data_IF_351421876028
#
_entry.id   IF_351421876028
#
_cell.length_a   1.000
_cell.length_b   1.000
_cell.length_c   1.000
_cell.angle_alpha   90.00
_cell.angle_beta   90.00
_cell.angle_gamma   90.00
#
_symmetry.space_group_name_H-M   'P 1'
#
loop_
_entity.id
_entity.type
_entity.pdbx_description
1 polymer ?
#
# COMPACT_ATOMS: atom_id res chain seq x y z
N UNK A 1 -24.01 23.37 -6.07
CA UNK A 1 -24.11 22.91 -4.85
C UNK A 1 -22.33 22.80 -4.20
N UNK A 2 -22.83 22.27 -3.05
CA UNK A 2 -21.72 21.83 -2.15
C UNK A 2 -21.13 20.67 -2.55
N UNK A 3 -21.61 19.93 -3.13
CA UNK A 3 -21.27 18.50 -3.32
C UNK A 3 -19.99 18.74 -4.89
N UNK A 4 -20.97 19.70 -5.37
CA UNK A 4 -20.39 19.90 -6.77
C UNK A 4 -18.89 20.63 -6.40
N UNK A 5 -18.75 21.65 -5.60
CA UNK A 5 -17.77 22.23 -4.77
C UNK A 5 -16.69 21.47 -4.25
N UNK A 6 -17.22 20.46 -3.92
CA UNK A 6 -15.88 19.58 -2.95
C UNK A 6 -15.50 18.48 -4.04
N UNK A 7 -16.58 18.27 -4.87
CA UNK A 7 -15.69 17.82 -6.25
C UNK A 7 -14.60 18.51 -7.27
N UNK A 8 -14.71 19.21 -7.45
CA UNK A 8 -14.15 20.57 -8.06
C UNK A 8 -12.52 20.47 -6.75
N UNK A 9 -12.59 21.07 -5.65
CA UNK A 9 -11.53 20.73 -4.68
C UNK A 9 -11.06 19.92 -4.57
N UNK A 10 -11.34 18.89 -4.71
CA UNK A 10 -10.80 17.39 -4.95
C UNK A 10 -9.68 17.05 -6.20
N UNK A 11 -10.49 17.37 -7.16
CA UNK A 11 -9.96 17.77 -8.46
C UNK A 11 -9.10 18.87 -8.75
N UNK A 12 -8.71 19.56 -7.37
CA UNK A 12 -7.14 20.36 -7.69
C UNK A 12 -6.24 20.21 -6.47
N UNK A 13 -6.24 19.43 -5.71
CA UNK A 13 -5.13 19.04 -4.77
C UNK A 13 -3.90 18.02 -5.84
N UNK A 14 -3.00 18.36 -5.81
CA UNK A 14 -1.69 17.75 -6.23
C UNK A 14 -1.82 16.52 -5.64
N UNK A 15 -1.56 15.66 -6.45
CA UNK A 15 -1.16 14.31 -6.19
C UNK A 15 0.26 14.39 -5.45
N UNK A 16 1.24 15.07 -5.40
CA UNK A 16 2.18 15.14 -5.27
C UNK A 16 1.95 15.30 -2.73
N UNK A 17 0.84 16.31 -3.28
CA UNK A 17 0.97 16.64 -1.79
C UNK A 17 0.23 15.29 -0.81
N UNK A 18 -1.39 14.24 -2.05
CA UNK A 18 -1.37 13.16 -0.83
C UNK A 18 -0.60 12.49 -0.90
N UNK A 19 0.87 11.81 -1.56
CA UNK A 19 1.40 11.05 -1.17
C UNK A 19 2.24 11.71 -0.58
N UNK A 20 2.43 12.97 -0.44
CA UNK A 20 3.27 13.26 1.12
C UNK A 20 2.51 13.27 2.10
N UNK A 21 1.37 13.57 2.16
CA UNK A 21 0.59 13.22 3.95
C UNK A 21 1.06 11.26 4.05
N UNK A 22 0.76 10.64 3.66
CA UNK A 22 1.35 9.45 3.37
C UNK A 22 2.86 9.22 4.13
N UNK A 23 3.72 9.98 3.28
CA UNK A 23 5.30 9.92 3.77
C UNK A 23 5.77 10.24 5.42
N UNK A 24 4.80 11.94 5.70
CA UNK A 24 5.08 12.59 6.74
C UNK A 24 4.24 12.00 8.21
N UNK A 25 3.14 11.55 7.60
CA UNK A 25 2.30 10.23 8.69
C UNK A 25 3.18 9.31 9.37
N UNK A 26 4.02 8.75 8.42
CA UNK A 26 4.80 7.41 8.24
C UNK A 26 5.84 8.02 9.16
N UNK A 27 7.06 8.98 8.61
CA UNK A 27 7.74 9.07 9.57
C UNK A 27 7.33 9.24 10.70
N UNK A 28 6.84 10.34 10.73
CA UNK A 28 6.46 11.40 12.30
C UNK A 28 5.77 10.55 13.11
N UNK A 29 5.58 9.23 12.67
CA UNK A 29 4.63 8.35 13.42
C UNK A 29 6.02 6.87 13.92
N UNK A 30 6.60 6.61 13.03
CA UNK A 30 8.32 5.69 13.22
C UNK A 30 9.41 6.98 14.08
N UNK A 31 8.97 7.97 13.97
CA UNK A 31 10.08 8.94 15.00
C UNK A 31 10.07 8.94 16.32
N UNK A 32 8.02 8.89 16.63
CA UNK A 32 7.52 9.47 17.64
C UNK A 32 7.72 7.82 18.44
N UNK A 33 7.88 6.85 17.78
CA UNK A 33 7.78 5.58 18.50
C UNK A 33 9.01 5.29 18.93
N UNK A 34 10.28 6.33 17.94
CA UNK A 34 11.25 5.14 18.37
C UNK A 34 11.75 4.21 17.86
N UNK A 35 10.66 3.64 16.66
CA UNK A 35 11.12 2.34 15.88
C UNK A 35 10.06 2.00 14.86
N UNK A 36 10.18 0.87 13.98
CA UNK A 36 9.61 0.92 12.93
C UNK A 36 10.31 1.03 11.66
N UNK A 37 9.51 1.04 10.40
CA UNK A 37 10.26 1.07 8.72
C UNK A 37 9.64 1.99 8.11
N UNK A 38 9.63 2.84 8.07
CA UNK A 38 9.63 4.31 7.78
C UNK A 38 10.10 4.14 6.28
N UNK A 39 11.30 3.47 5.15
CA UNK A 39 11.25 3.12 4.00
C UNK A 39 10.17 3.55 3.05
N UNK A 40 9.57 1.51 3.28
CA UNK A 40 9.09 1.68 2.23
C UNK A 40 7.52 2.33 2.33
N UNK A 41 6.85 3.01 3.47
CA UNK A 41 5.65 3.56 2.84
C UNK A 41 6.08 5.00 2.51
N UNK A 42 7.12 5.33 2.73
CA UNK A 42 7.81 6.36 1.96
C UNK A 42 7.99 6.14 0.55
N UNK A 43 8.38 5.42 0.48
CA UNK A 43 8.85 4.65 -1.21
C UNK A 43 7.46 4.22 -1.95
N UNK A 44 6.49 3.45 -1.71
CA UNK A 44 5.13 3.27 -2.23
C UNK A 44 3.89 4.10 -2.17
N UNK A 45 4.50 5.56 -1.02
CA UNK A 45 3.15 6.31 -1.04
C UNK A 45 2.66 6.77 -2.92
N UNK A 46 3.46 6.87 -3.28
CA UNK A 46 2.84 7.19 -5.01
C UNK A 46 2.09 6.30 -4.81
N UNK A 47 2.74 4.75 -5.63
CA UNK A 47 1.70 3.88 -5.78
C UNK A 47 0.59 3.79 -5.02
N UNK A 48 0.45 3.77 -3.93
CA UNK A 48 -1.06 3.68 -3.25
C UNK A 48 -1.47 5.01 -3.03
N UNK A 49 -1.14 5.97 -3.18
CA UNK A 49 -2.10 7.26 -3.19
C UNK A 49 -3.06 6.96 -5.05
N UNK A 50 -2.14 6.50 -6.11
CA UNK A 50 -2.72 5.92 -7.32
C UNK A 50 -3.73 4.95 -6.73
N UNK A 51 -3.92 4.16 -5.96
CA UNK A 51 -4.58 2.78 -5.78
C UNK A 51 -5.42 3.58 -5.48
N UNK A 52 -5.64 4.22 -3.80
CA UNK A 52 -6.66 4.14 -2.94
C UNK A 52 -7.38 5.43 -3.48
N UNK A 53 -6.70 5.87 -4.34
CA UNK A 53 -7.83 7.31 -4.75
C UNK A 53 -8.28 6.83 -6.07
N UNK A 54 -8.26 6.21 -7.12
CA UNK A 54 -8.40 6.01 -8.52
C UNK A 54 -9.42 4.84 -8.96
N UNK A 55 -8.39 3.88 -7.74
CA UNK A 55 -8.73 1.60 -8.39
C UNK A 55 -9.75 1.61 -7.21
N UNK A 56 -9.26 1.52 -6.13
CA UNK A 56 -9.66 0.49 -4.57
C UNK A 56 -10.87 0.95 -4.93
N UNK A 57 -11.82 -0.32 -4.69
CA UNK A 57 -13.18 -0.42 -4.86
C UNK A 57 -13.41 -0.60 -2.97
N UNK A 58 -13.85 0.59 -2.27
CA UNK A 58 -13.88 0.28 -0.48
C UNK A 58 -15.19 1.82 -0.30
N UNK A 59 -15.56 1.54 1.05
CA UNK A 59 -16.09 2.48 1.74
C UNK A 59 -15.61 2.23 3.07
N UNK A 60 -14.64 3.42 3.14
CA UNK A 60 -14.31 3.68 5.00
C UNK A 60 -15.65 3.56 5.81
N UNK A 61 -16.56 3.92 5.23
CA UNK A 61 -17.23 4.04 6.16
C UNK A 61 -18.28 2.37 6.57
N UNK A 62 -18.36 1.18 5.60
CA UNK A 62 -18.14 0.01 6.10
C UNK A 62 -17.02 -0.68 5.46
N UNK A 63 -16.17 -1.07 6.74
CA UNK A 63 -15.30 -1.70 6.21
C UNK A 63 -14.95 -3.16 6.15
N UNK A 64 -16.52 -3.74 6.19
CA UNK A 64 -16.84 -5.32 5.83
C UNK A 64 -18.17 -5.11 4.65
N UNK A 65 -18.04 -4.41 4.12
CA UNK A 65 -19.17 -4.07 3.08
C UNK A 65 -18.82 -5.70 2.30
N UNK A 66 -19.15 -6.78 1.80
CA UNK A 66 -18.91 -8.09 1.05
C UNK A 66 -18.24 -7.70 0.23
N UNK A 67 -18.66 -7.06 -0.90
CA UNK A 67 -18.19 -7.00 -2.24
C UNK A 67 -16.91 -5.47 -2.29
N UNK A 68 -16.17 -4.86 -1.63
CA UNK A 68 -15.39 -4.04 -1.41
C UNK A 68 -13.75 -4.71 -1.95
N UNK A 69 -13.20 -4.40 -2.40
CA UNK A 69 -11.72 -4.78 -3.40
C UNK A 69 -11.04 -5.13 -1.52
N UNK A 70 -10.47 -6.05 -1.85
CA UNK A 70 -9.40 -6.21 -0.42
C UNK A 70 -8.09 -5.83 -0.80
N UNK A 71 -7.27 -4.91 -0.08
CA UNK A 71 -5.95 -5.04 0.29
C UNK A 71 -5.36 -5.53 0.94
N UNK A 72 -4.11 -6.06 0.92
CA UNK A 72 -3.36 -6.67 1.96
C UNK A 72 -1.93 -6.26 1.48
N UNK A 73 -1.26 -5.84 2.59
CA UNK A 73 0.18 -5.41 2.79
C UNK A 73 0.88 -6.42 2.94
N UNK A 74 1.41 -7.34 2.19
CA UNK A 74 2.31 -8.48 2.26
C UNK A 74 3.74 -7.83 3.21
N UNK A 75 4.25 -6.55 2.48
CA UNK A 75 5.37 -6.84 3.59
C UNK A 75 4.79 -5.64 4.95
N UNK A 76 4.16 -6.61 5.52
CA UNK A 76 3.92 -6.17 6.93
C UNK A 76 4.78 -5.21 7.88
N UNK A 77 6.16 -5.50 7.88
CA UNK A 77 6.85 -4.15 8.74
C UNK A 77 6.54 -2.89 8.33
N UNK A 78 6.13 -2.39 6.69
CA UNK A 78 5.73 -0.82 6.54
C UNK A 78 4.69 -0.72 7.22
N UNK A 79 3.87 -1.59 8.24
CA UNK A 79 2.11 -0.99 8.83
C UNK A 79 2.08 0.34 8.61
N UNK A 80 3.11 1.66 9.24
CA UNK A 80 2.33 2.96 8.96
C UNK A 80 1.67 3.37 7.12
N UNK A 81 1.98 2.70 6.51
CA UNK A 81 0.94 2.90 5.28
C UNK A 81 -0.01 3.07 4.97
N UNK A 82 -0.26 1.11 5.67
CA UNK A 82 -1.98 0.94 5.68
C UNK A 82 -2.66 1.95 7.05
N UNK A 83 -2.00 2.15 7.72
CA UNK A 83 -2.16 2.93 9.02
C UNK A 83 -2.64 4.39 8.92
N UNK A 84 -1.53 5.07 7.90
CA UNK A 84 -1.90 6.14 7.33
C UNK A 84 -3.08 6.12 5.81
N UNK A 85 -2.97 5.38 4.92
CA UNK A 85 -4.43 5.20 4.06
C UNK A 85 -5.47 5.04 5.16
N UNK A 86 -5.85 4.23 6.11
CA UNK A 86 -6.63 4.29 6.72
C UNK A 86 -7.49 5.15 7.55
N UNK A 87 -6.21 6.29 8.38
CA UNK A 87 -7.03 7.14 8.57
C UNK A 87 -7.11 8.41 7.79
N UNK A 88 -6.39 8.62 6.80
CA UNK A 88 -6.62 9.56 5.55
C UNK A 88 -7.88 9.26 4.91
N UNK A 89 -7.93 8.21 4.41
CA UNK A 89 -9.35 7.81 3.97
C UNK A 89 -10.81 7.76 4.98
N UNK A 90 -10.62 7.80 5.87
CA UNK A 90 -11.73 8.15 6.85
C UNK A 90 -12.58 6.79 7.88
N UNK A 91 -11.80 5.91 8.15
CA UNK A 91 -12.16 4.68 8.75
C UNK A 91 -11.92 5.35 10.08
N UNK A 92 -13.16 5.58 10.77
CA UNK A 92 -13.48 5.80 12.01
C UNK A 92 -12.72 5.28 13.61
N UNK A 93 -12.08 4.35 13.27
CA UNK A 93 -11.13 3.49 14.62
C UNK A 93 -10.30 4.26 14.11
N UNK A 94 -9.50 4.73 13.19
CA UNK A 94 -8.02 5.40 12.68
C UNK A 94 -7.98 6.63 13.14
N UNK A 95 -7.75 6.79 14.24
CA UNK A 95 -7.67 8.32 14.47
C UNK A 95 -6.41 8.57 14.45
N UNK A 96 -5.85 9.69 14.37
CA UNK A 96 -4.86 10.68 14.26
C UNK A 96 -3.88 10.42 15.69
N UNK A 97 -4.20 10.23 16.98
CA UNK A 97 -3.99 9.68 18.52
C UNK A 97 -3.40 8.30 18.13
N UNK A 98 -4.45 7.11 17.60
CA UNK A 98 -3.83 6.25 16.78
C UNK A 98 -2.09 5.87 15.98
N UNK A 99 -2.15 7.09 15.21
CA UNK A 99 -0.75 7.06 14.61
C UNK A 99 0.15 7.63 15.13
N UNK A 100 -0.24 8.64 16.83
CA UNK A 100 0.63 9.35 17.87
C UNK A 100 1.36 8.12 18.28
N UNK A 101 0.05 7.19 18.74
CA UNK A 101 0.59 5.68 19.54
C UNK A 101 1.17 4.47 18.80
N UNK A 102 1.76 4.86 17.47
CA UNK A 102 2.07 3.97 16.65
C UNK A 102 3.02 2.97 17.66
N UNK A 103 3.20 1.22 17.86
CA UNK A 103 3.52 0.80 18.73
C UNK A 103 3.52 0.81 19.92
N UNK A 104 2.97 1.51 20.38
CA UNK A 104 2.26 1.58 21.72
C UNK A 104 1.15 0.73 22.33
N UNK A 105 1.66 0.09 23.42
CA UNK A 105 0.56 -0.76 23.95
C UNK A 105 -1.04 -0.22 24.45
N UNK A 106 -2.07 -1.03 24.08
CA UNK A 106 -3.31 -0.41 23.93
C UNK A 106 -3.85 0.09 22.59
N UNK A 107 -2.83 0.52 21.64
CA UNK A 107 -3.28 1.44 20.35
C UNK A 107 -3.41 -0.08 19.43
N UNK A 108 -4.16 0.58 18.23
CA UNK A 108 -4.58 -0.50 17.03
C UNK A 108 -3.70 -0.27 16.22
N UNK A 109 -2.42 0.72 16.31
CA UNK A 109 -1.53 0.53 15.27
C UNK A 109 -0.05 -0.19 15.86
N UNK A 110 -0.58 -1.60 15.56
CA UNK A 110 0.46 -2.24 15.96
C UNK A 110 1.93 -2.07 15.26
N UNK A 111 2.92 -2.90 15.22
CA UNK A 111 4.03 -2.52 14.74
C UNK A 111 4.36 -3.15 13.28
N UNK A 112 3.36 -4.75 13.37
CA UNK A 112 2.80 -5.11 12.02
C UNK A 112 1.17 -5.27 11.75
N UNK A 113 0.57 -4.84 10.90
CA UNK A 113 -1.24 -4.99 11.04
C UNK A 113 -0.96 -6.40 11.31
N UNK A 114 -2.07 -6.17 12.09
CA UNK A 114 -3.09 -7.07 12.75
C UNK A 114 -5.02 -7.03 12.47
N UNK A 115 -5.13 -8.25 12.13
CA UNK A 115 -6.65 -8.72 11.45
C UNK A 115 -7.29 -8.80 13.14
N UNK A 116 -8.39 -7.68 13.14
CA UNK A 116 -9.32 -7.61 13.92
C UNK A 116 -9.08 -6.56 15.23
N UNK A 117 -7.95 -5.91 14.78
CA UNK A 117 -7.89 -4.80 15.73
C UNK A 117 -7.68 -3.42 15.13
N UNK A 118 -7.61 -3.08 13.70
CA UNK A 118 -7.77 -1.71 13.05
C UNK A 118 -8.50 -2.20 12.02
N UNK A 119 -9.67 -2.26 11.63
CA UNK A 119 -10.82 -2.23 10.64
C UNK A 119 -10.28 -1.61 9.83
N UNK A 120 -10.06 -2.29 8.64
CA UNK A 120 -9.63 -1.75 7.19
C UNK A 120 -8.62 -3.42 6.99
N UNK A 121 -7.63 -3.57 8.24
CA UNK A 121 -6.63 -4.83 8.24
C UNK A 121 -7.66 -6.32 7.44
N UNK A 122 -7.11 -6.68 6.77
CA UNK A 122 -8.14 -7.80 6.01
C UNK A 122 -7.27 -8.81 6.20
N UNK A 123 -6.55 -9.05 6.72
CA UNK A 123 -5.30 -10.46 7.26
C UNK A 123 -4.10 -9.77 8.29
N UNK A 124 -3.45 -10.80 8.72
CA UNK A 124 -2.86 -9.99 9.81
C UNK A 124 -1.16 -10.69 9.22
N UNK A 125 -0.31 -9.67 9.32
CA UNK A 125 1.10 -9.81 8.18
C UNK A 125 2.04 -9.38 9.37
N UNK A 126 3.17 -9.33 8.58
CA UNK A 126 5.05 -9.20 9.76
C UNK A 126 5.91 -10.15 9.59
N UNK A 127 5.07 -11.78 9.26
CA UNK A 127 5.65 -12.74 8.70
C UNK A 127 5.57 -13.51 7.28
N UNK A 128 7.25 -12.40 6.25
CA UNK A 128 7.01 -12.63 4.94
C UNK A 128 6.37 -13.55 4.09
N UNK A 129 5.54 -13.36 3.41
CA UNK A 129 5.51 -14.55 2.40
C UNK A 129 4.27 -14.49 2.79
N UNK A 130 3.24 -14.30 3.99
CA UNK A 130 2.04 -14.86 4.61
C UNK A 130 1.03 -13.76 3.81
N UNK A 131 1.14 -12.53 3.91
CA UNK A 131 0.33 -11.50 3.22
C UNK A 131 -0.31 -12.31 1.85
N UNK A 132 0.79 -12.50 0.60
CA UNK A 132 0.82 -12.53 -0.87
C UNK A 132 0.12 -14.00 -0.69
N UNK A 133 0.37 -15.24 0.25
CA UNK A 133 0.09 -16.25 -0.29
C UNK A 133 -1.68 -16.10 0.20
N UNK A 134 -1.92 -15.54 1.33
CA UNK A 134 -3.33 -15.49 2.12
C UNK A 134 -4.48 -14.44 0.99
N UNK A 135 -3.43 -13.72 0.00
CA UNK A 135 -4.20 -12.98 -0.87
C UNK A 135 -4.78 -13.74 -2.12
N UNK A 136 -3.77 -14.59 -2.69
CA UNK A 136 -3.84 -15.61 -3.50
C UNK A 136 -5.02 -16.45 -2.94
N UNK A 137 -5.76 -17.09 -1.72
CA UNK A 137 -6.36 -17.92 -0.92
C UNK A 137 -8.04 -16.69 -1.00
N UNK A 138 -7.53 -15.24 -1.04
CA UNK A 138 -8.78 -14.12 -1.37
C UNK A 138 -9.35 -14.32 -2.37
N UNK A 139 -8.53 -14.34 -3.45
CA UNK A 139 -8.57 -14.02 -5.12
C UNK A 139 -9.26 -15.22 -4.99
N UNK A 140 -9.16 -16.25 -5.02
CA UNK A 140 -9.95 -17.83 -5.36
C UNK A 140 -11.17 -17.72 -4.68
N UNK A 141 -11.40 -17.65 -3.37
CA UNK A 141 -12.93 -17.23 -2.57
C UNK A 141 -13.69 -16.29 -3.68
N UNK A 142 -12.74 -14.93 -4.26
CA UNK A 142 -13.76 -14.35 -4.72
C UNK A 142 -14.47 -15.21 -6.28
N UNK A 143 -13.81 -15.82 -6.78
CA UNK A 143 -13.64 -16.55 -8.37
C UNK A 143 -15.03 -17.78 -7.78
N UNK A 144 -14.85 -18.42 -6.89
CA UNK A 144 -15.66 -19.25 -6.09
C UNK A 144 -16.91 -18.55 -5.55
N UNK A 145 -16.92 -17.87 -5.47
CA UNK A 145 -18.57 -16.88 -4.86
C UNK A 145 -18.71 -16.36 -6.22
N UNK A 146 -18.17 -15.65 -6.93
CA UNK A 146 -18.64 -15.07 -8.21
C UNK A 146 -19.68 -15.91 -9.27
N UNK A 147 -18.73 -17.52 -9.04
CA UNK A 147 -19.32 -18.38 -9.90
C UNK A 147 -20.81 -18.97 -9.19
N UNK A 148 -20.89 -18.85 -8.23
CA UNK A 148 -21.93 -19.08 -7.37
C UNK A 148 -23.14 -18.65 -7.73
N UNK A 149 -22.70 -16.93 -6.91
CA UNK A 149 -23.56 -15.82 -6.77
C UNK A 149 -23.70 -14.87 -7.86
N UNK A 150 -22.89 -14.59 -9.10
CA UNK A 150 -23.43 -13.74 -10.04
C UNK A 150 -22.33 -12.38 -9.89
N UNK A 151 -21.91 -11.58 -10.78
CA UNK A 151 -21.33 -10.51 -10.81
C UNK A 151 -21.59 -9.21 -10.05
N UNK A 152 -23.38 -9.68 -10.12
CA UNK A 152 -24.40 -8.65 -9.43
C UNK A 152 -24.22 -8.82 -7.96
N UNK A 153 -23.66 -9.78 -7.25
CA UNK A 153 -23.42 -10.08 -5.72
C UNK A 153 -21.77 -10.41 -5.74
N UNK A 154 -20.87 -10.66 -6.26
CA UNK A 154 -19.54 -10.65 -5.94
C UNK A 154 -18.82 -10.45 -7.34
N UNK A 155 -17.85 -9.49 -7.53
CA UNK A 155 -17.39 -8.73 -8.47
C UNK A 155 -16.02 -7.93 -7.95
N UNK A 156 -15.07 -8.56 -6.75
CA UNK A 156 -13.78 -7.70 -6.47
C UNK A 156 -12.68 -8.20 -7.01
N UNK A 157 -11.76 -7.37 -6.46
CA UNK A 157 -10.05 -7.06 -6.86
C UNK A 157 -9.89 -7.45 -5.74
N UNK A 158 -8.31 -8.40 -5.91
CA UNK A 158 -7.47 -8.35 -3.98
C UNK A 158 -5.98 -7.73 -5.06
N UNK A 159 -5.71 -6.48 -4.14
CA UNK A 159 -4.70 -5.85 -4.64
C UNK A 159 -3.74 -6.23 -3.55
N UNK A 160 -2.17 -6.17 -3.61
CA UNK A 160 -1.23 -6.76 -2.79
C UNK A 160 0.10 -5.97 -2.88
N UNK A 161 0.70 -5.02 -1.60
CA UNK A 161 1.55 -4.83 -1.96
C UNK A 161 3.15 -5.53 -1.37
N UNK A 162 3.85 -5.99 -1.77
CA UNK A 162 4.78 -6.40 -1.58
C UNK A 162 6.07 -6.23 -1.73
N UNK A 163 7.04 -6.65 -1.00
CA UNK A 163 8.69 -6.42 -1.04
C UNK A 163 9.57 -7.75 -1.53
N UNK A 164 10.79 -7.69 -1.80
CA UNK A 164 11.53 -8.10 -2.34
C UNK A 164 11.58 -9.41 -1.33
N UNK A 165 11.49 -9.45 0.20
CA UNK A 165 11.51 -10.10 1.27
C UNK A 165 10.72 -11.06 1.13
N UNK A 166 9.23 -10.25 0.59
CA UNK A 166 7.78 -11.42 0.92
C UNK A 166 8.21 -12.15 -0.49
N UNK A 167 9.27 -12.06 -1.82
CA UNK A 167 9.18 -12.50 -3.22
C UNK A 167 9.57 -14.05 -2.97
N UNK A 168 11.12 -13.68 -1.81
CA UNK A 168 12.26 -14.97 -1.55
C UNK A 168 11.10 -15.92 -0.78
N UNK A 169 10.51 -15.72 0.10
CA UNK A 169 9.99 -16.54 0.91
C UNK A 169 9.25 -18.14 0.02
N UNK A 170 9.75 -19.35 0.66
CA UNK A 170 9.13 -20.38 -0.05
C UNK A 170 8.00 -20.64 -0.63
N UNK A 171 6.85 -20.19 0.40
CA UNK A 171 5.39 -20.34 0.05
C UNK A 171 5.00 -19.27 -1.00
N UNK A 172 5.84 -18.39 -1.30
CA UNK A 172 5.34 -17.03 -2.15
C UNK A 172 5.77 -18.03 -3.55
N UNK A 173 7.08 -18.84 -3.75
CA UNK A 173 7.22 -19.66 -4.91
C UNK A 173 5.53 -20.31 -5.07
N UNK A 174 5.13 -21.38 -4.42
CA UNK A 174 3.94 -22.03 -4.50
C UNK A 174 2.97 -21.19 -4.65
N UNK A 175 2.61 -20.01 -4.01
CA UNK A 175 1.64 -19.43 -3.99
C UNK A 175 1.20 -19.02 -5.67
N UNK A 176 2.12 -18.24 -6.18
CA UNK A 176 2.89 -17.53 -7.18
C UNK A 176 2.45 -18.70 -8.48
N UNK A 177 2.75 -19.74 -8.28
CA UNK A 177 2.52 -21.23 -9.53
C UNK A 177 0.61 -21.04 -9.08
N UNK A 178 0.27 -21.41 -8.24
CA UNK A 178 -1.25 -22.19 -7.65
C UNK A 178 -1.76 -20.73 -8.43
N UNK A 179 -1.70 -19.39 -8.16
CA UNK A 179 -2.57 -18.32 -8.64
C UNK A 179 -2.02 -18.21 -10.50
N UNK A 180 -0.99 -18.41 -10.92
CA UNK A 180 -1.01 -18.45 -12.26
C UNK A 180 -1.34 -19.68 -12.98
N UNK A 181 -1.42 -20.96 -12.19
CA UNK A 181 -2.42 -21.97 -12.57
C UNK A 181 -3.94 -22.39 -13.00
N UNK A 182 -4.48 -21.10 -11.76
CA UNK A 182 -6.14 -21.11 -11.78
C UNK A 182 -6.20 -19.62 -12.50
N UNK A 183 -5.64 -19.05 -12.96
CA UNK A 183 -5.91 -17.68 -13.70
C UNK A 183 -6.42 -16.86 -12.83
N UNK A 184 -6.09 -16.48 -11.90
CA UNK A 184 -7.10 -15.94 -10.92
C UNK A 184 -6.41 -14.40 -11.21
N UNK A 185 -7.41 -13.97 -11.81
CA UNK A 185 -7.39 -12.62 -13.22
C UNK A 185 -7.60 -11.38 -12.24
N UNK A 186 -7.91 -11.39 -11.02
CA UNK A 186 -8.50 -10.11 -9.88
C UNK A 186 -7.49 -10.53 -8.85
N UNK A 187 -6.64 -11.52 -9.03
CA UNK A 187 -5.01 -10.73 -8.46
C UNK A 187 -4.28 -10.12 -8.81
N UNK A 188 -4.02 -8.49 -8.15
CA UNK A 188 -2.92 -7.56 -8.65
C UNK A 188 -2.15 -7.86 -7.72
N UNK A 189 -0.77 -8.02 -7.42
CA UNK A 189 0.20 -7.21 -7.16
C UNK A 189 1.47 -6.52 -7.32
N UNK A 190 1.41 -5.25 -6.63
CA UNK A 190 2.39 -3.81 -6.56
C UNK A 190 3.71 -4.42 -6.26
N UNK A 191 4.50 -4.47 -6.62
CA UNK A 191 5.86 -5.55 -6.22
C UNK A 191 6.66 -4.09 -5.77
N UNK A 192 6.99 -3.20 -4.91
CA UNK A 192 8.20 -2.30 -4.47
C UNK A 192 9.30 -2.74 -4.47
N UNK A 193 9.37 -2.63 -6.13
CA UNK A 193 11.36 -2.42 -6.65
C UNK A 193 12.35 -1.80 -5.95
N UNK A 194 12.41 -1.68 -4.65
CA UNK A 194 13.64 -0.68 -4.28
C UNK A 194 15.01 -1.14 -4.28
N UNK A 195 14.93 -2.86 -4.79
CA UNK A 195 16.54 -3.04 -4.29
C UNK A 195 16.93 -3.50 -3.03
N UNK A 196 16.68 -2.76 -2.25
CA UNK A 196 16.81 -2.97 -1.01
C UNK A 196 16.54 -4.17 0.09
N UNK A 197 16.88 -4.80 1.29
CA UNK A 197 16.33 -5.14 2.01
C UNK A 197 16.94 -4.78 3.43
N UNK A 198 16.19 -5.55 4.20
CA UNK A 198 16.83 -4.91 6.10
C UNK A 198 18.66 -4.97 6.05
N UNK A 199 19.23 -5.59 5.39
CA UNK A 199 20.63 -5.77 5.30
C UNK A 199 21.54 -5.52 4.37
N UNK A 200 20.64 -4.45 3.51
CA UNK A 200 21.54 -3.81 2.32
C UNK A 200 21.29 -3.96 1.04
N UNK A 201 21.81 -3.83 -0.18
CA UNK A 201 20.98 -4.45 -1.18
C UNK A 201 20.33 -5.88 -1.70
N UNK A 202 19.87 -6.41 -2.18
CA UNK A 202 18.65 -7.29 -2.11
C UNK A 202 19.76 -8.09 -3.19
N UNK A 203 20.35 -8.11 -3.89
CA UNK A 203 21.53 -8.67 -4.69
C UNK A 203 22.85 -9.51 -4.06
N UNK A 204 22.89 -9.00 -2.75
CA UNK A 204 23.70 -10.16 -1.69
C UNK A 204 22.70 -11.35 -0.95
N UNK A 205 21.43 -11.12 -1.21
CA UNK A 205 20.59 -11.75 -0.66
C UNK A 205 20.15 -13.32 -2.26
N UNK A 206 19.58 -12.47 -3.07
CA UNK A 206 19.00 -13.05 -4.29
C UNK A 206 19.03 -12.42 -5.73
N UNK A 207 19.21 -13.49 -6.44
CA UNK A 207 19.63 -12.73 -7.78
C UNK A 207 18.30 -13.13 -9.47
N UNK A 208 17.42 -13.41 -8.54
CA UNK A 208 16.23 -14.38 -8.87
C UNK A 208 15.85 -12.40 -9.82
N UNK A 209 15.37 -12.50 -10.92
CA UNK A 209 14.71 -11.92 -11.77
C UNK A 209 13.31 -12.10 -11.23
N UNK A 210 12.13 -11.51 -10.44
CA UNK A 210 11.09 -11.59 -9.92
C UNK A 210 9.85 -11.16 -10.94
N UNK A 211 10.21 -10.49 -12.14
CA UNK A 211 9.22 -10.13 -13.02
C UNK A 211 9.57 -11.47 -13.73
N UNK A 212 10.26 -12.14 -14.25
CA UNK A 212 10.37 -12.84 -15.31
C UNK A 212 10.00 -14.17 -14.50
N UNK A 213 10.20 -14.24 -12.95
CA UNK A 213 9.89 -15.68 -12.38
C UNK A 213 8.31 -15.60 -12.42
N UNK A 214 7.49 -14.54 -12.11
CA UNK A 214 5.99 -14.28 -12.13
C UNK A 214 5.58 -14.56 -13.71
N UNK A 215 5.98 -14.48 -14.58
CA UNK A 215 5.78 -14.59 -16.00
C UNK A 215 5.87 -15.84 -16.64
N UNK A 216 6.81 -16.26 -15.88
CA UNK A 216 7.00 -17.84 -15.99
C UNK A 216 5.68 -18.71 -15.53
N UNK A 217 5.16 -18.10 -14.53
CA UNK A 217 4.61 -18.81 -13.97
C UNK A 217 3.20 -18.52 -14.58
N UNK A 218 2.73 -18.08 -15.56
CA UNK A 218 1.92 -17.14 -16.33
C UNK A 218 1.22 -16.55 -15.66
N UNK A 219 1.73 -15.89 -15.08
CA UNK A 219 1.05 -14.02 -14.74
C UNK A 219 1.67 -13.44 -16.10
N UNK A 220 0.52 -12.10 -16.23
CA UNK A 220 0.38 -10.60 -16.72
C UNK A 220 1.84 -10.09 -15.90
N UNK A 221 2.53 -9.47 -16.53
CA UNK A 221 3.87 -8.48 -15.88
C UNK A 221 4.23 -7.26 -16.57
N UNK A 222 4.33 -6.37 -15.91
CA UNK A 222 4.50 -4.99 -15.78
C UNK A 222 5.69 -4.28 -15.29
N UNK A 223 6.61 -4.03 -15.61
CA UNK A 223 7.65 -3.04 -14.95
C UNK A 223 7.76 -1.50 -15.45
N UNK A 224 7.21 -0.44 -14.07
CA UNK A 224 6.93 0.98 -14.42
C UNK A 224 8.00 1.62 -12.92
N UNK A 225 7.71 3.17 -13.44
CA UNK A 225 8.00 4.26 -12.30
C UNK A 225 7.38 4.11 -11.59
N UNK A 226 7.71 4.01 -10.64
CA UNK A 226 6.70 3.69 -9.02
C UNK A 226 6.58 5.14 -8.86
N UNK A 227 7.32 6.18 -8.84
CA UNK A 227 7.20 7.63 -8.74
C UNK A 227 6.01 8.16 -10.20
N UNK A 228 6.01 7.55 -11.01
CA UNK A 228 5.18 8.17 -11.88
C UNK A 228 3.63 8.00 -12.10
N UNK A 229 2.53 9.04 -11.32
CA UNK A 229 1.36 8.37 -10.92
C UNK A 229 0.63 8.23 -12.27
N UNK A 230 0.95 8.41 -13.09
CA UNK A 230 0.30 8.05 -14.75
C UNK A 230 0.72 6.79 -15.23
N UNK A 231 1.97 6.77 -15.12
CA UNK A 231 2.88 5.27 -15.45
C UNK A 231 1.62 3.92 -14.37
N UNK A 232 1.66 4.71 -13.47
CA UNK A 232 0.96 3.59 -12.19
C UNK A 232 -0.36 3.51 -12.53
N UNK A 233 -0.61 4.45 -12.87
CA UNK A 233 -2.49 4.37 -13.39
C UNK A 233 -2.56 3.38 -14.65
N UNK A 234 -1.90 3.87 -15.62
CA UNK A 234 -2.20 3.25 -16.84
C UNK A 234 -1.68 1.66 -16.66
N UNK A 235 -0.73 1.43 -15.80
CA UNK A 235 -0.41 -0.28 -15.63
C UNK A 235 -1.54 -1.18 -14.51
N UNK A 236 -2.29 -0.50 -13.44
CA UNK A 236 -3.55 -0.93 -12.59
C UNK A 236 -4.38 -1.47 -14.25
N UNK A 237 -4.79 -0.21 -15.17
CA UNK A 237 -5.60 -0.45 -15.80
C UNK A 237 -5.69 -1.47 -16.66
N UNK A 238 -4.19 -1.80 -17.01
CA UNK A 238 -3.95 -3.08 -17.56
C UNK A 238 -4.01 -4.29 -17.25
N UNK A 239 -3.47 -4.30 -15.98
CA UNK A 239 -3.41 -5.46 -15.11
C UNK A 239 -5.11 -5.88 -14.93
N UNK A 240 -6.45 -4.90 -14.56
CA UNK A 240 -7.30 -5.08 -14.36
C UNK A 240 -8.28 -5.77 -15.71
N UNK A 241 -7.84 -4.95 -17.39
CA UNK A 241 -8.52 -5.80 -18.36
C UNK A 241 -7.98 -7.18 -18.44
N UNK A 242 -6.49 -7.84 -17.98
CA UNK A 242 -5.88 -8.91 -18.64
C UNK A 242 -6.71 -9.99 -18.01
N UNK A 243 -6.93 -11.17 -18.67
CA UNK A 243 -7.26 -12.54 -18.15
C UNK A 243 -6.38 -13.14 -17.28
N UNK A 244 -5.33 -12.98 -16.67
CA UNK A 244 -4.22 -13.63 -15.72
C UNK A 244 -4.05 -12.81 -14.76
N UNK A 245 -3.64 -13.36 -13.34
CA UNK A 245 -3.01 -12.63 -12.02
C UNK A 245 -1.88 -11.71 -12.78
N UNK A 246 -2.03 -10.47 -12.37
CA UNK A 246 -1.06 -9.23 -12.61
C UNK A 246 -0.32 -9.13 -11.78
N UNK A 247 1.13 -8.54 -12.02
CA UNK A 247 2.31 -8.20 -11.32
C UNK A 247 2.74 -7.16 -11.68
N UNK A 248 2.92 -6.11 -11.00
CA UNK A 248 3.36 -4.73 -11.56
C UNK A 248 4.52 -4.40 -10.80
N UNK A 249 5.86 -4.42 -11.22
CA UNK A 249 7.15 -3.86 -10.57
C UNK A 249 7.01 -2.65 -10.68
N UNK A 250 6.91 -2.49 -9.31
CA UNK A 250 7.63 -0.77 -9.35
C UNK A 250 8.16 -0.14 -8.91
N UNK A 251 9.44 0.27 -9.55
CA UNK A 251 10.76 0.76 -9.03
C UNK A 251 10.76 2.27 -8.59
N UNK A 252 11.17 2.16 -7.55
CA UNK A 252 10.90 2.62 -6.05
C UNK A 252 11.83 3.11 -5.68
N UNK A 253 12.22 4.64 -4.99
CA UNK A 253 13.25 4.70 -4.33
C UNK A 253 12.77 4.58 -2.84
N UNK A 254 13.87 3.64 -2.19
CA UNK A 254 13.14 3.56 -0.44
C UNK A 254 13.44 4.72 0.41
N UNK A 255 12.75 5.16 1.38
CA UNK A 255 12.41 6.59 1.97
C UNK A 255 12.37 7.63 1.12
N UNK A 256 11.89 7.41 0.05
CA UNK A 256 11.18 8.38 -0.78
C UNK A 256 10.90 9.81 -0.04
N UNK A 257 12.27 11.02 -0.37
CA UNK A 257 11.92 12.08 0.43
C UNK A 257 12.98 12.84 1.24
N UNK A 258 13.79 11.96 1.75
CA UNK A 258 15.05 12.00 3.26
C UNK A 258 16.03 11.87 2.24
N UNK A 259 16.40 13.17 2.32
CA UNK A 259 17.60 13.72 1.26
C UNK A 259 19.04 12.87 1.49
N UNK A 260 19.46 12.63 2.48
CA UNK A 260 20.98 12.05 2.90
C UNK A 260 20.40 10.78 2.84
N UNK A 261 19.08 9.92 3.44
CA UNK A 261 19.44 8.52 3.68
C UNK A 261 18.16 7.63 2.11
N UNK A 262 17.56 8.74 1.84
CA UNK A 262 17.09 7.77 0.35
C UNK A 262 17.79 6.77 -0.25
N UNK A 263 16.79 5.39 -0.61
CA UNK A 263 17.54 4.70 -1.55
C UNK A 263 18.67 3.93 -0.88
N UNK A 264 18.79 3.98 0.75
CA UNK A 264 19.71 3.13 1.68
C UNK A 264 18.95 2.64 2.75
N UNK A 265 19.80 0.78 2.77
CA UNK A 265 19.18 0.59 4.46
C UNK A 265 18.84 0.95 5.58
N UNK A 266 19.46 2.29 5.37
CA UNK A 266 19.05 2.71 7.01
C UNK A 266 18.11 3.23 7.02
N UNK A 267 17.18 3.94 5.74
CA UNK A 267 15.78 4.00 6.28
C UNK A 267 14.55 3.06 6.22
N UNK A 268 15.44 1.24 5.91
CA UNK A 268 14.27 0.24 5.79
C UNK A 268 13.74 0.13 7.39
N UNK A 269 14.16 -0.20 8.58
CA UNK A 269 13.97 -0.35 9.78
C UNK A 269 14.14 0.09 10.69
N UNK A 270 14.60 1.91 10.64
CA UNK A 270 15.26 2.60 11.35
C UNK A 270 14.42 3.74 11.69
N UNK A 271 14.09 4.93 12.42
CA UNK A 271 13.65 5.70 12.29
C UNK A 271 14.72 7.18 11.29
N UNK A 272 14.28 8.30 10.87
CA UNK A 272 14.81 8.63 9.92
C UNK A 272 16.15 9.64 11.08
N UNK A 273 15.63 10.34 12.25
CA UNK A 273 15.82 11.24 13.09
C UNK A 273 15.39 12.59 12.68
N UNK A 274 15.45 12.99 14.05
CA UNK A 274 14.08 14.76 13.72
C UNK A 274 15.32 15.56 12.76
N UNK A 275 16.43 15.56 12.41
CA UNK A 275 17.25 16.15 11.66
C UNK A 275 16.59 16.11 10.36
N UNK A 276 16.57 14.84 9.63
CA UNK A 276 16.53 14.43 8.59
C UNK A 276 14.98 14.35 7.95
N UNK A 277 14.37 14.22 9.09
CA UNK A 277 12.84 14.51 8.30
C UNK A 277 12.23 15.70 8.76
N UNK A 278 13.29 17.02 9.80
CA UNK A 278 13.37 18.35 8.83
C UNK A 278 13.47 18.70 7.31
N UNK A 279 15.05 17.92 6.91
CA UNK A 279 15.00 17.99 5.87
C UNK A 279 14.14 17.69 4.66
N UNK A 280 13.74 16.67 5.14
CA UNK A 280 12.64 15.96 4.13
C UNK A 280 11.37 16.81 3.89
N UNK A 281 11.03 17.53 4.88
CA UNK A 281 10.12 18.11 4.92
C UNK A 281 10.10 19.40 4.01
N UNK A 282 11.14 19.99 4.17
CA UNK A 282 12.00 20.73 3.17
C UNK A 282 12.10 20.41 1.70
N UNK A 283 12.75 19.73 1.96
CA UNK A 283 12.64 18.91 0.31
C UNK A 283 12.01 18.24 -0.56
N UNK A 284 10.47 18.33 0.42
CA UNK A 284 9.54 17.92 -0.44
C UNK A 284 8.08 18.61 -0.45
N UNK A 285 8.55 20.15 0.20
CA UNK A 285 7.88 21.48 0.23
C UNK A 285 6.58 20.91 1.49
N UNK A 286 6.68 20.38 2.05
CA UNK A 286 5.58 19.93 3.04
C UNK A 286 5.72 20.76 4.37
N UNK A 287 5.52 21.97 4.15
CA UNK A 287 5.77 22.79 5.90
C UNK A 287 4.72 22.67 6.62
N UNK A 288 3.99 21.23 6.75
CA UNK A 288 3.48 20.92 8.02
C UNK A 288 4.10 20.20 9.42
N UNK A 289 3.58 20.50 10.72
CA UNK A 289 3.91 19.80 11.55
C UNK A 289 3.38 18.38 11.64
N UNK A 290 4.13 17.89 12.39
CA UNK A 290 4.49 16.42 12.56
C UNK A 290 2.63 16.15 13.31
N UNK A 291 2.13 15.30 12.21
CA UNK A 291 0.53 14.51 12.48
C UNK A 291 -0.30 15.75 11.71
N UNK A 292 0.28 16.80 10.91
CA UNK A 292 -0.41 17.33 10.89
C UNK A 292 -0.88 17.46 8.85
N UNK A 293 -2.10 17.24 8.99
CA UNK A 293 -2.57 17.09 7.33
C UNK A 293 -3.61 18.74 6.89
N UNK A 294 -2.85 19.39 5.95
CA UNK A 294 -4.24 19.98 5.51
C UNK A 294 -5.13 19.90 4.94
N UNK A 295 -6.14 21.13 5.39
CA UNK A 295 -7.64 20.58 5.46
C UNK A 295 -8.06 20.24 4.09
N UNK A 296 -7.54 20.68 3.03
CA UNK A 296 -8.04 20.58 1.34
C UNK A 296 -6.95 19.06 1.28
N UNK A 297 -5.94 18.69 1.70
CA UNK A 297 -5.54 17.28 1.44
C UNK A 297 -6.32 16.49 2.13
N UNK A 298 -6.66 16.49 3.48
CA UNK A 298 -7.64 15.49 4.40
C UNK A 298 -8.99 15.26 3.33
N UNK A 299 -9.32 16.49 2.70
CA UNK A 299 -10.67 16.45 2.52
C UNK A 299 -10.87 15.53 0.91
N UNK A 300 -9.41 15.94 0.24
CA UNK A 300 -9.59 14.81 -0.79
C UNK A 300 -9.29 13.60 -0.56
N UNK A 301 -8.61 12.98 0.64
CA UNK A 301 -8.59 11.76 1.09
C UNK A 301 -9.94 11.02 1.38
N UNK A 302 -10.34 12.21 2.39
CA UNK A 302 -11.89 11.67 2.50
C UNK A 302 -13.02 11.15 1.55
N UNK A 303 -13.05 12.07 0.56
CA UNK A 303 -13.51 11.77 -0.68
C UNK A 303 -13.34 10.44 -1.22
N UNK A 304 -11.95 10.13 -0.99
CA UNK A 304 -11.75 8.69 -1.60
C UNK A 304 -12.60 7.75 -1.24
N UNK A 305 -12.53 7.65 0.32
CA UNK A 305 -12.70 7.01 1.16
C UNK A 305 -14.36 6.50 0.94
N UNK A 306 -15.28 7.95 0.62
CA UNK A 306 -16.63 7.48 0.60
C UNK A 306 -17.12 7.16 -0.80
N UNK A 307 -16.00 6.86 -1.41
CA UNK A 307 -16.77 6.79 -2.97
C UNK A 307 -17.60 5.53 -2.90
N UNK A 308 -17.14 4.18 -2.02
CA UNK A 308 -17.74 2.98 -2.47
C UNK A 308 -19.55 3.08 -1.63
N UNK A 309 -19.68 4.37 -0.94
CA UNK A 309 -21.02 4.41 -0.24
C UNK A 309 -22.19 4.66 -1.52
N UNK A 310 -21.61 5.72 -2.34
CA UNK A 310 -22.74 5.64 -3.76
C UNK A 310 -22.96 4.31 -4.60
#
# INVERSE_FOLDING_TARGET
SSSENEEALAMTVAHADMANAIRFLSADAVQQANSGHPGMPMGMADVATVLFTKYLKFDASDPNWPDRDRFVLSAGHGSMLIYSLLYLTGYEAMTVDQLRNFRQLGSITAGHPEYGHAPGVETTTGPLGQGLTTAVGMALAERMMNARFGDDAVDHHTYVIAGDGCLMEGISHEAVSLAGALKLAKLIVLFDDNDICIDGPTNMAVIDDQPARFAASGWHVQSIDGHDKDAVATAIEAAQADDRPSMIACKTVIGRGAPNKEGSASTHGAPLGDEEITLARKAMGWPHLPFEVPQDVLSAWRQAGARGGX
#
